data_IF_831180511598
#
_entry.id   IF_831180511598
#
_cell.length_a   1.000
_cell.length_b   1.000
_cell.length_c   1.000
_cell.angle_alpha   90.00
_cell.angle_beta   90.00
_cell.angle_gamma   90.00
#
_symmetry.space_group_name_H-M   'P 1'
#
loop_
_entity.id
_entity.type
_entity.pdbx_description
1 polymer ?
#
# COMPACT_ATOMS: atom_id res chain seq x y z
N UNK A 1 -53.63 1.07 23.93
CA UNK A 1 -53.75 0.27 22.37
C UNK A 1 -53.56 1.50 20.96
N UNK A 2 -52.75 0.79 20.14
CA UNK A 2 -52.23 1.13 19.04
C UNK A 2 -50.73 1.96 18.84
N UNK A 3 -49.67 2.02 18.81
CA UNK A 3 -48.43 1.70 17.93
C UNK A 3 -48.50 2.23 16.64
N UNK A 4 -47.57 1.85 16.44
CA UNK A 4 -46.51 2.45 15.03
C UNK A 4 -46.42 3.61 14.36
N UNK A 5 -45.32 4.27 14.20
CA UNK A 5 -43.87 4.68 13.10
C UNK A 5 -43.28 5.83 13.95
N UNK A 6 -41.70 5.66 13.80
CA UNK A 6 -40.75 5.23 12.80
C UNK A 6 -40.30 6.30 12.05
N UNK A 7 -39.28 6.87 12.57
CA UNK A 7 -37.87 7.63 11.96
C UNK A 7 -38.23 8.50 11.43
N UNK A 8 -37.28 9.36 11.47
CA UNK A 8 -36.05 10.17 10.50
C UNK A 8 -35.13 10.42 11.03
N UNK A 9 -33.84 10.41 11.13
CA UNK A 9 -32.44 11.09 11.46
C UNK A 9 -31.74 12.53 9.91
N UNK A 10 -31.68 13.36 11.01
CA UNK A 10 -31.00 14.04 10.53
C UNK A 10 -29.63 14.53 11.18
N UNK A 11 -28.51 14.19 10.58
CA UNK A 11 -27.16 14.55 11.39
C UNK A 11 -26.57 15.60 10.40
N UNK A 12 -26.63 16.91 10.57
CA UNK A 12 -26.19 17.76 9.65
C UNK A 12 -24.30 17.73 9.47
N UNK A 13 -23.59 17.87 8.74
CA UNK A 13 -22.20 18.15 9.32
C UNK A 13 -21.50 19.05 9.86
N UNK A 14 -20.71 18.69 10.50
CA UNK A 14 -19.98 19.63 10.97
C UNK A 14 -18.57 20.25 10.01
N UNK A 15 -18.57 21.29 9.45
CA UNK A 15 -17.72 22.29 9.25
C UNK A 15 -16.89 22.24 10.00
N UNK A 16 -14.98 22.08 10.22
CA UNK A 16 -14.61 22.39 10.91
C UNK A 16 -13.26 22.86 10.19
N UNK A 17 -12.51 24.06 10.04
CA UNK A 17 -11.71 24.59 9.43
C UNK A 17 -11.07 25.10 10.28
N UNK A 18 -9.75 24.79 10.39
CA UNK A 18 -8.49 25.35 11.20
C UNK A 18 -7.15 25.44 9.89
N UNK A 19 -6.57 25.93 9.21
CA UNK A 19 -5.86 26.95 9.75
C UNK A 19 -4.27 26.48 10.99
N UNK A 20 -3.46 26.23 10.14
CA UNK A 20 -2.36 26.90 9.30
C UNK A 20 -1.21 26.79 10.34
N UNK A 21 -0.18 26.64 9.17
CA UNK A 21 0.95 27.49 10.14
C UNK A 21 2.52 26.29 10.65
N UNK A 22 3.08 25.23 9.94
CA UNK A 22 3.83 25.10 10.81
C UNK A 22 5.57 25.25 9.17
N UNK A 23 6.26 26.33 9.97
CA UNK A 23 7.62 26.78 8.99
C UNK A 23 8.30 25.84 8.08
N UNK A 24 9.00 26.29 7.24
CA UNK A 24 9.94 26.40 6.24
C UNK A 24 11.50 26.22 7.36
N UNK A 25 12.11 25.21 6.99
CA UNK A 25 13.65 25.06 7.31
C UNK A 25 14.06 24.31 6.38
N UNK A 26 15.02 25.21 5.64
CA UNK A 26 15.80 25.55 4.83
C UNK A 26 17.36 25.29 5.21
N UNK A 27 17.54 23.95 5.28
CA UNK A 27 19.04 23.48 4.83
C UNK A 27 19.84 23.27 3.62
N UNK A 28 20.71 23.73 3.50
CA UNK A 28 21.38 24.11 2.19
C UNK A 28 22.77 23.05 2.94
N UNK A 29 22.96 22.01 1.94
CA UNK A 29 24.48 21.38 1.95
C UNK A 29 24.98 21.52 0.72
N UNK A 30 26.21 21.90 1.20
CA UNK A 30 27.03 22.04 -0.42
C UNK A 30 27.82 20.67 -0.64
N UNK A 31 28.06 20.97 -2.30
CA UNK A 31 28.55 20.04 -3.16
C UNK A 31 29.28 18.97 -2.97
N UNK A 32 29.26 17.76 -3.85
CA UNK A 32 30.38 17.26 -4.08
C UNK A 32 30.16 16.71 -5.62
N UNK A 33 31.08 17.37 -6.21
CA UNK A 33 31.50 16.55 -7.59
C UNK A 33 32.35 15.24 -7.62
N UNK A 34 32.21 13.99 -8.15
CA UNK A 34 33.05 13.25 -9.05
C UNK A 34 32.53 12.78 -10.07
N UNK A 35 33.77 13.17 -11.28
CA UNK A 35 33.29 12.85 -12.47
C UNK A 35 34.37 11.89 -12.66
N UNK A 36 34.56 10.55 -12.99
CA UNK A 36 35.49 10.13 -13.43
C UNK A 36 34.86 8.31 -14.32
N UNK A 37 34.71 8.46 -15.52
CA UNK A 37 34.42 7.19 -16.43
C UNK A 37 35.65 6.34 -16.32
N UNK A 38 35.16 5.02 -16.25
CA UNK A 38 35.86 3.99 -16.64
C UNK A 38 34.77 2.58 -17.01
N UNK A 39 34.80 2.69 -18.29
CA UNK A 39 34.38 1.05 -18.51
C UNK A 39 35.20 -0.10 -17.98
N UNK A 40 34.90 -1.11 -17.47
CA UNK A 40 35.55 -2.29 -17.59
C UNK A 40 34.39 -3.44 -17.51
N UNK A 41 34.55 -3.94 -18.24
CA UNK A 41 34.10 -5.57 -18.66
C UNK A 41 34.29 -6.35 -17.36
N UNK A 42 33.41 -6.73 -16.73
CA UNK A 42 33.47 -7.94 -16.02
C UNK A 42 32.40 -9.21 -16.22
N UNK A 43 32.22 -10.10 -16.82
CA UNK A 43 31.31 -11.01 -16.94
C UNK A 43 31.46 -11.72 -15.64
N UNK A 44 30.03 -11.56 -15.07
CA UNK A 44 29.11 -13.09 -13.82
C UNK A 44 28.23 -12.96 -14.66
N UNK A 45 28.03 -14.40 -14.94
CA UNK A 45 26.24 -15.28 -14.53
C UNK A 45 25.52 -14.60 -13.29
N UNK A 46 24.32 -14.22 -13.62
CA UNK A 46 23.35 -13.60 -12.82
C UNK A 46 22.47 -14.20 -13.35
N UNK A 47 21.69 -15.17 -13.48
CA UNK A 47 20.13 -15.80 -14.09
C UNK A 47 19.48 -14.63 -13.32
N UNK A 48 19.08 -13.78 -14.15
CA UNK A 48 18.19 -12.77 -14.31
C UNK A 48 16.91 -13.42 -14.71
N UNK A 49 16.35 -13.98 -14.48
CA UNK A 49 14.77 -14.06 -15.09
C UNK A 49 14.11 -13.05 -15.54
N UNK A 50 14.74 -12.89 -16.82
CA UNK A 50 13.82 -11.69 -18.16
C UNK A 50 12.49 -12.70 -18.28
N UNK A 51 11.68 -12.07 -17.85
CA UNK A 51 10.13 -12.34 -18.18
C UNK A 51 9.78 -11.78 -19.09
N UNK A 52 10.22 -12.34 -20.20
CA UNK A 52 10.72 -11.75 -22.03
C UNK A 52 9.08 -11.90 -22.55
N UNK A 53 8.16 -10.92 -21.80
CA UNK A 53 7.00 -10.20 -22.60
C UNK A 53 7.72 -9.08 -22.93
N UNK A 54 8.02 -8.84 -24.44
CA UNK A 54 8.31 -7.67 -24.74
C UNK A 54 7.11 -6.63 -24.11
N UNK A 55 7.86 -5.62 -23.81
CA UNK A 55 7.66 -4.32 -23.17
C UNK A 55 6.26 -3.93 -23.41
N UNK A 56 6.99 -4.09 -25.42
CA UNK A 56 5.92 -3.18 -26.58
C UNK A 56 4.54 -3.91 -26.92
N UNK A 57 3.88 -5.32 -25.66
CA UNK A 57 2.59 -5.58 -25.94
C UNK A 57 2.07 -5.64 -24.43
N UNK A 58 2.06 -5.05 -23.83
CA UNK A 58 1.12 -5.22 -22.47
C UNK A 58 0.38 -4.21 -22.68
N UNK A 59 0.18 -3.14 -22.72
CA UNK A 59 -0.89 -2.16 -23.09
C UNK A 59 -1.76 -2.05 -24.19
N UNK A 60 -2.90 -1.30 -24.26
CA UNK A 60 -3.61 -1.65 -25.47
C UNK A 60 -3.30 -0.67 -26.33
N UNK A 61 -1.95 -0.15 -26.37
CA UNK A 61 -1.26 0.68 -27.57
C UNK A 61 0.00 0.36 -27.55
N UNK A 62 0.81 0.32 -28.52
CA UNK A 62 2.67 0.61 -28.10
C UNK A 62 2.78 2.26 -27.86
N UNK A 63 2.25 3.24 -28.01
CA UNK A 63 2.47 4.87 -26.98
C UNK A 63 1.92 4.86 -25.60
N UNK A 64 1.19 3.55 -24.67
CA UNK A 64 0.77 3.66 -23.72
C UNK A 64 1.86 3.36 -23.15
N UNK A 65 3.06 3.70 -22.62
CA UNK A 65 3.79 2.63 -21.92
C UNK A 65 3.18 2.10 -20.62
N UNK A 66 3.57 1.34 -19.47
CA UNK A 66 3.61 0.97 -18.47
C UNK A 66 4.14 2.01 -17.52
N UNK A 67 3.51 2.35 -16.33
CA UNK A 67 3.83 3.44 -15.20
C UNK A 67 4.40 2.87 -14.10
N UNK A 68 3.34 1.72 -13.82
CA UNK A 68 3.42 0.88 -12.30
C UNK A 68 3.36 -0.83 -13.14
N UNK A 69 3.80 -1.75 -12.56
CA UNK A 69 3.39 -2.84 -12.20
C UNK A 69 3.70 -3.79 -11.11
N UNK A 70 2.98 -4.22 -10.56
CA UNK A 70 2.20 -5.04 -9.22
C UNK A 70 2.67 -6.42 -9.48
N UNK A 71 3.09 -7.01 -9.07
CA UNK A 71 3.56 -8.68 -8.93
C UNK A 71 2.87 -9.21 -7.82
N UNK A 72 1.70 -10.51 -8.03
CA UNK A 72 1.02 -11.20 -7.01
C UNK A 72 1.29 -12.79 -7.19
N UNK A 73 1.19 -13.57 -6.39
CA UNK A 73 1.20 -14.87 -6.75
C UNK A 73 0.47 -15.37 -8.12
N UNK A 74 -0.28 -14.94 -8.82
CA UNK A 74 -1.17 -15.44 -9.37
C UNK A 74 -0.96 -14.31 -11.23
N UNK A 75 -0.63 -13.06 -11.05
CA UNK A 75 -1.25 -12.22 -11.39
C UNK A 75 0.56 -11.25 -11.84
N UNK A 76 0.61 -10.55 -12.99
CA UNK A 76 0.76 -9.38 -12.96
C UNK A 76 -0.08 -8.86 -13.24
N UNK A 77 -0.02 -6.72 -12.31
CA UNK A 77 -0.86 -6.24 -13.13
C UNK A 77 0.00 -4.72 -13.33
N UNK A 78 -0.67 -4.34 -14.61
CA UNK A 78 -0.03 -3.35 -15.13
C UNK A 78 -1.24 -1.78 -15.15
N UNK A 79 -0.43 -0.75 -14.56
CA UNK A 79 -1.51 0.30 -15.11
C UNK A 79 -0.44 1.01 -16.57
N UNK A 80 -0.83 1.55 -17.25
CA UNK A 80 -0.49 1.90 -18.59
C UNK A 80 -1.19 3.58 -18.57
N UNK A 81 -0.19 4.14 -18.88
CA UNK A 81 -0.64 5.40 -19.67
C UNK A 81 -1.61 5.70 -20.43
N UNK A 82 -2.47 6.85 -19.93
CA UNK A 82 -3.82 7.06 -20.42
C UNK A 82 -3.11 7.60 -21.61
N UNK A 83 -4.76 7.93 -22.35
CA UNK A 83 -5.15 8.63 -23.65
C UNK A 83 -5.88 10.07 -23.62
N UNK A 84 -6.25 10.26 -24.95
CA UNK A 84 -7.79 11.80 -25.12
C UNK A 84 -8.93 11.00 -24.52
N UNK A 85 -9.19 9.49 -24.75
CA UNK A 85 -10.19 8.85 -24.57
C UNK A 85 -10.42 8.67 -23.23
N UNK A 86 -9.07 7.75 -22.41
CA UNK A 86 -9.11 7.29 -20.96
C UNK A 86 -7.52 7.70 -20.35
N UNK A 87 -7.84 9.19 -19.74
CA UNK A 87 -6.73 10.02 -19.09
C UNK A 87 -6.34 9.74 -18.24
N UNK A 88 -7.18 8.60 -17.17
CA UNK A 88 -6.65 7.98 -16.14
C UNK A 88 -5.55 7.12 -16.20
N UNK A 89 -5.65 6.26 -17.77
CA UNK A 89 -4.73 5.13 -17.61
C UNK A 89 -5.76 3.88 -17.79
N UNK A 90 -5.24 2.85 -18.38
CA UNK A 90 -5.64 1.47 -18.14
C UNK A 90 -5.09 0.65 -17.20
N UNK A 91 -6.44 -0.13 -16.72
CA UNK A 91 -5.88 -1.36 -15.91
C UNK A 91 -5.49 -2.26 -16.98
N UNK A 92 -4.06 -3.24 -16.79
CA UNK A 92 -4.22 -4.42 -17.61
C UNK A 92 -3.62 -5.50 -16.18
N UNK A 93 -4.49 -6.87 -16.63
CA UNK A 93 -4.06 -7.46 -15.25
C UNK A 93 -3.85 -9.08 -16.62
N UNK A 94 -2.87 -9.52 -16.58
CA UNK A 94 -2.34 -10.87 -16.88
C UNK A 94 -2.22 -11.98 -15.64
N UNK A 95 -2.71 -13.31 -16.31
CA UNK A 95 -2.41 -14.25 -15.23
C UNK A 95 -1.01 -15.05 -15.61
N UNK A 96 -0.45 -15.35 -14.91
CA UNK A 96 0.78 -15.81 -14.75
C UNK A 96 0.97 -17.15 -15.64
N UNK A 97 -0.25 -18.06 -15.60
CA UNK A 97 -0.54 -19.12 -16.44
C UNK A 97 -1.38 -19.46 -17.28
N UNK A 98 -1.89 -18.19 -17.67
CA UNK A 98 -2.85 -18.49 -18.90
C UNK A 98 -2.39 -17.16 -19.69
N UNK A 99 -2.53 -17.33 -21.51
CA UNK A 99 -1.82 -16.15 -22.05
C UNK A 99 -2.87 -15.83 -22.43
N UNK A 100 -4.09 -14.84 -21.54
CA UNK A 100 -4.73 -13.75 -21.60
C UNK A 100 -4.70 -12.89 -21.25
N UNK A 101 -5.47 -11.46 -21.18
CA UNK A 101 -5.26 -10.39 -20.63
C UNK A 101 -6.67 -9.90 -20.43
N UNK A 102 -6.69 -8.92 -19.38
CA UNK A 102 -7.80 -8.32 -19.44
C UNK A 102 -7.61 -6.71 -19.30
N UNK A 103 -8.13 -5.86 -19.84
CA UNK A 103 -7.50 -4.44 -20.14
C UNK A 103 -9.01 -3.70 -19.78
N UNK A 104 -9.06 -2.71 -18.45
CA UNK A 104 -10.46 -1.78 -18.17
C UNK A 104 -9.30 -0.24 -18.16
N UNK A 105 -10.42 0.49 -18.69
CA UNK A 105 -9.91 2.17 -18.24
C UNK A 105 -10.17 2.28 -16.59
N UNK A 106 -9.09 2.80 -16.17
CA UNK A 106 -9.16 3.51 -14.95
C UNK A 106 -10.13 4.33 -14.96
N UNK A 107 -11.16 4.22 -13.50
CA UNK A 107 -11.80 5.13 -13.68
C UNK A 107 -11.62 6.37 -11.89
N UNK A 108 -11.00 5.46 -11.59
CA UNK A 108 -10.52 6.52 -10.17
C UNK A 108 -8.86 6.10 -10.25
N UNK A 109 -8.20 7.01 -10.16
CA UNK A 109 -6.72 7.13 -9.40
C UNK A 109 -6.38 8.15 -8.41
N UNK A 110 -5.53 7.75 -7.16
CA UNK A 110 -5.12 8.32 -6.21
C UNK A 110 -3.41 8.19 -6.03
N UNK A 111 -3.47 9.23 -7.25
CA UNK A 111 -1.44 8.97 -7.64
C UNK A 111 -0.35 9.00 -6.28
N UNK A 112 -0.79 9.54 -5.02
CA UNK A 112 -0.26 9.74 -3.72
C UNK A 112 -0.42 8.49 -3.64
N UNK A 113 -1.40 8.20 -3.23
CA UNK A 113 -1.90 7.10 -2.41
C UNK A 113 -1.58 5.47 -3.27
N UNK A 114 -1.14 5.78 -4.63
CA UNK A 114 -0.70 4.71 -5.50
C UNK A 114 -2.44 3.89 -5.71
N UNK A 115 -3.35 3.92 -5.22
CA UNK A 115 -4.46 3.33 -5.82
C UNK A 115 -5.38 3.81 -7.00
N UNK A 116 -5.21 2.29 -7.59
CA UNK A 116 -6.26 2.22 -8.82
C UNK A 116 -7.08 1.71 -8.90
N UNK A 117 -8.13 2.43 -8.98
CA UNK A 117 -9.39 1.66 -9.40
C UNK A 117 -10.03 1.62 -11.19
N UNK A 118 -10.34 0.59 -11.57
CA UNK A 118 -10.98 0.28 -12.86
C UNK A 118 -12.69 -0.23 -12.44
N UNK A 119 -13.31 -0.37 -13.42
CA UNK A 119 -14.93 -0.63 -13.15
C UNK A 119 -15.25 -1.49 -14.79
N UNK A 120 -15.59 -2.64 -14.55
CA UNK A 120 -16.44 -3.22 -15.91
C UNK A 120 -17.93 -3.74 -15.42
N UNK A 121 -18.99 -2.81 -16.01
CA UNK A 121 -20.01 -3.39 -15.35
C UNK A 121 -19.96 -3.77 -14.02
N UNK A 122 -20.50 -4.67 -13.16
CA UNK A 122 -20.65 -4.96 -11.84
C UNK A 122 -19.37 -4.82 -11.34
N UNK A 123 -18.21 -4.90 -11.87
CA UNK A 123 -16.83 -5.91 -11.31
C UNK A 123 -15.93 -4.39 -11.05
N UNK A 124 -15.69 -4.45 -10.20
CA UNK A 124 -14.30 -3.72 -9.74
C UNK A 124 -13.25 -4.35 -9.26
N UNK A 125 -12.02 -3.66 -10.50
CA UNK A 125 -10.87 -3.84 -9.87
C UNK A 125 -9.67 -3.25 -9.26
N UNK A 126 -9.68 -3.47 -8.38
CA UNK A 126 -8.94 -2.29 -7.34
C UNK A 126 -7.08 -3.07 -7.12
N UNK A 127 -6.17 -2.02 -7.24
CA UNK A 127 -4.81 -2.56 -7.22
C UNK A 127 -4.16 -1.54 -6.24
N UNK A 128 -3.57 -1.83 -5.08
CA UNK A 128 -2.94 -1.12 -4.22
C UNK A 128 -1.24 -1.65 -3.72
N UNK A 129 -0.44 -1.19 -3.38
CA UNK A 129 1.04 -1.52 -3.35
C UNK A 129 1.11 -2.82 -2.51
N UNK A 130 -0.31 -2.95 -1.77
CA UNK A 130 -0.51 -3.94 -0.68
C UNK A 130 -0.98 -5.32 -0.98
N UNK A 131 -2.07 -5.36 -1.90
CA UNK A 131 -3.05 -5.98 -2.16
C UNK A 131 -3.81 -5.78 -4.04
N UNK A 132 -4.57 -6.63 -4.64
CA UNK A 132 -5.09 -6.39 -5.68
C UNK A 132 -6.37 -7.11 -4.98
N UNK A 133 -7.61 -5.96 -4.94
CA UNK A 133 -9.25 -6.83 -4.82
C UNK A 133 -10.15 -6.76 -6.08
N UNK A 134 -10.91 -7.71 -5.97
CA UNK A 134 -11.84 -7.74 -7.60
C UNK A 134 -12.70 -8.07 -6.80
N UNK A 135 -14.07 -6.88 -7.07
CA UNK A 135 -15.27 -7.40 -6.42
C UNK A 135 -16.61 -7.53 -7.42
N UNK A 136 -17.21 -7.92 -6.88
CA UNK A 136 -18.61 -7.78 -7.96
C UNK A 136 -20.10 -7.14 -7.24
N UNK A 137 -20.60 -6.35 -7.74
CA UNK A 137 -21.70 -5.86 -7.23
C UNK A 137 -21.68 -5.41 -5.46
N UNK A 138 -20.26 -4.79 -5.52
CA UNK A 138 -19.59 -4.52 -3.86
C UNK A 138 -19.20 -5.30 -3.21
N UNK A 139 -19.17 -6.85 -3.71
CA UNK A 139 -18.79 -7.99 -2.57
C UNK A 139 -17.69 -8.39 -2.98
N UNK A 140 -16.35 -8.18 -1.98
CA UNK A 140 -15.19 -9.26 -2.65
C UNK A 140 -15.65 -10.40 -3.33
N UNK A 141 -14.94 -10.77 -4.74
CA UNK A 141 -14.64 -11.86 -4.89
C UNK A 141 -13.61 -12.70 -4.86
N UNK A 142 -12.34 -12.33 -4.95
CA UNK A 142 -11.09 -12.16 -4.86
C UNK A 142 -10.35 -11.07 -4.14
N UNK A 143 -9.19 -11.45 -3.50
CA UNK A 143 -8.31 -10.88 -3.07
C UNK A 143 -7.07 -11.24 -2.81
N UNK A 144 -5.80 -11.13 -3.17
CA UNK A 144 -4.31 -11.22 -3.29
C UNK A 144 -3.53 -10.09 -2.60
N UNK A 145 -3.01 -10.64 -1.81
CA UNK A 145 -1.17 -10.07 -1.72
C UNK A 145 -0.48 -9.62 -3.26
N UNK A 146 0.00 -8.21 -2.74
CA UNK A 146 1.03 -7.94 -3.81
C UNK A 146 2.16 -8.10 -3.03
N UNK A 147 2.98 -8.64 -4.11
CA UNK A 147 4.22 -9.50 -3.62
C UNK A 147 5.31 -8.21 -3.44
N UNK A 148 5.42 -7.24 -4.83
CA UNK A 148 6.22 -6.21 -5.06
C UNK A 148 5.58 -5.17 -5.79
N UNK A 149 5.70 -4.06 -5.79
CA UNK A 149 5.21 -2.99 -7.31
C UNK A 149 7.01 -2.42 -7.45
N UNK A 150 6.68 -1.88 -9.20
CA UNK A 150 7.78 -1.07 -9.70
C UNK A 150 7.20 -0.10 -10.69
N UNK A 151 7.99 0.92 -10.01
CA UNK A 151 7.41 2.04 -11.26
C UNK A 151 8.19 1.81 -12.68
N UNK A 152 7.76 2.85 -13.52
CA UNK A 152 8.24 2.80 -14.49
C UNK A 152 9.69 2.96 -15.53
N UNK A 153 10.26 3.68 -14.27
CA UNK A 153 11.34 3.64 -14.05
C UNK A 153 12.46 2.58 -14.02
N UNK A 154 11.52 1.70 -13.40
CA UNK A 154 12.45 0.17 -13.03
C UNK A 154 12.81 0.36 -11.48
N UNK A 155 12.43 1.37 -10.47
CA UNK A 155 12.71 1.55 -9.32
C UNK A 155 11.20 0.78 -8.23
N UNK A 156 11.83 0.13 -7.69
CA UNK A 156 10.89 -0.53 -6.23
C UNK A 156 10.05 -0.08 -5.49
N UNK A 157 9.16 -0.22 -5.33
CA UNK A 157 8.27 1.28 -4.29
C UNK A 157 8.30 0.17 -2.84
N UNK A 158 8.73 0.86 -1.97
CA UNK A 158 9.11 0.19 -0.08
C UNK A 158 7.46 0.04 -0.14
N UNK A 159 7.54 -1.42 0.03
CA UNK A 159 5.84 -1.93 0.65
C UNK A 159 6.55 -2.40 2.18
N UNK A 160 5.50 -1.89 3.33
CA UNK A 160 5.77 -2.00 4.67
C UNK A 160 7.34 -1.24 5.14
N UNK A 161 7.94 -1.78 5.81
CA UNK A 161 9.72 -1.40 6.10
C UNK A 161 10.29 -0.30 5.38
N UNK A 162 10.89 0.73 6.01
CA UNK A 162 11.35 1.67 5.41
C UNK A 162 13.03 0.49 5.02
N UNK A 163 13.56 1.35 3.47
CA UNK A 163 14.95 0.20 3.43
C UNK A 163 15.86 0.55 4.29
N UNK A 164 16.11 -0.61 4.74
CA UNK A 164 17.69 -0.79 5.38
C UNK A 164 17.01 -1.55 7.23
N UNK A 165 15.57 -1.41 7.22
CA UNK A 165 15.32 -1.80 8.06
C UNK A 165 14.67 -3.12 7.90
N UNK A 166 15.15 -4.20 8.58
CA UNK A 166 14.21 -5.43 9.07
C UNK A 166 12.80 -5.89 9.50
N UNK A 167 11.83 -6.50 9.01
CA UNK A 167 10.65 -6.98 9.35
C UNK A 167 10.76 -7.91 11.04
N UNK A 168 10.61 -7.37 12.29
CA UNK A 168 10.17 -8.65 12.97
C UNK A 168 8.82 -9.14 12.83
N UNK A 169 7.71 -8.34 12.71
CA UNK A 169 6.14 -8.61 12.43
C UNK A 169 5.98 -8.17 11.38
N UNK A 170 4.87 -8.60 10.66
CA UNK A 170 3.81 -8.25 10.17
C UNK A 170 2.20 -8.89 10.28
N UNK A 171 1.75 -7.74 10.38
CA UNK A 171 0.09 -8.44 10.52
C UNK A 171 -0.62 -7.33 9.94
N UNK A 172 -1.97 -8.56 9.15
CA UNK A 172 -3.21 -7.85 8.34
C UNK A 172 -4.45 -7.99 9.26
N UNK A 173 -5.43 -6.97 9.37
CA UNK A 173 -6.38 -6.84 10.20
C UNK A 173 -7.44 -6.72 8.85
N UNK A 174 -8.56 -6.01 9.29
CA UNK A 174 -9.71 -5.80 8.25
C UNK A 174 -9.63 -4.94 7.73
N UNK A 175 -8.94 -3.79 8.76
CA UNK A 175 -8.60 -2.58 8.23
C UNK A 175 -7.06 -1.81 8.26
N UNK A 176 -6.81 -2.74 8.48
CA UNK A 176 -4.76 -1.92 8.57
C UNK A 176 -4.02 -3.29 8.06
N UNK A 177 -2.84 -2.90 7.32
CA UNK A 177 -1.86 -3.55 7.23
C UNK A 177 -0.76 -3.38 8.45
N UNK A 178 -0.08 -3.81 8.92
CA UNK A 178 1.18 -3.45 10.39
C UNK A 178 2.39 -4.11 10.13
N UNK A 179 3.38 -3.48 10.33
CA UNK A 179 4.83 -3.85 9.92
C UNK A 179 5.34 -3.32 11.51
N UNK A 180 6.25 -4.10 12.17
CA UNK A 180 7.18 -3.82 13.01
C UNK A 180 8.61 -3.81 12.62
N UNK A 181 9.51 -2.91 12.48
CA UNK A 181 10.39 -2.47 11.90
C UNK A 181 11.86 -2.26 12.78
N UNK A 182 12.91 -2.37 11.89
CA UNK A 182 13.85 -2.08 13.05
C UNK A 182 15.53 -2.54 12.51
N UNK A 183 16.50 -2.16 12.76
CA UNK A 183 17.60 -2.65 12.00
C UNK A 183 17.77 -3.77 13.22
N UNK A 184 18.28 -4.11 14.48
CA UNK A 184 18.75 -5.31 15.15
C UNK A 184 17.43 -5.84 15.70
N UNK A 185 17.05 -3.99 16.58
CA UNK A 185 16.13 -4.80 17.30
C UNK A 185 14.78 -3.93 16.94
N UNK A 186 13.43 -4.61 17.18
CA UNK A 186 12.39 -3.87 16.76
C UNK A 186 12.55 -2.50 17.71
N UNK A 187 12.08 -0.93 16.43
CA UNK A 187 12.12 -0.20 16.56
C UNK A 187 10.95 0.96 16.78
N UNK A 188 10.54 0.42 15.82
CA UNK A 188 8.79 1.09 14.79
C UNK A 188 7.76 0.31 14.33
N UNK A 189 7.08 0.92 14.33
CA UNK A 189 5.16 0.26 14.44
C UNK A 189 4.85 1.39 13.12
N UNK A 190 4.99 0.51 12.10
CA UNK A 190 3.98 0.96 11.11
C UNK A 190 2.78 0.61 10.66
N UNK A 191 1.98 1.03 10.71
CA UNK A 191 0.35 0.82 10.23
C UNK A 191 0.04 1.55 8.93
N UNK A 192 -0.41 0.81 7.82
CA UNK A 192 -1.29 1.35 6.63
C UNK A 192 -2.59 1.37 6.78
N UNK A 193 -3.17 1.95 6.35
CA UNK A 193 -4.94 1.96 6.27
C UNK A 193 -4.95 1.64 4.95
N UNK A 194 -6.30 0.47 4.91
CA UNK A 194 -6.84 -0.18 3.28
C UNK A 194 -7.66 0.65 2.90
N UNK A 195 -8.57 1.62 3.41
CA UNK A 195 -8.79 2.27 2.63
C UNK A 195 -8.55 3.49 1.66
N UNK A 196 -7.02 4.23 2.21
CA UNK A 196 -7.09 4.98 1.63
C UNK A 196 -4.97 4.99 1.77
N UNK A 197 -4.52 3.63 2.02
CA UNK A 197 -3.42 3.82 2.32
C UNK A 197 -2.32 4.99 3.27
N UNK A 198 -3.17 5.64 4.10
CA UNK A 198 -2.54 6.54 4.81
C UNK A 198 -1.50 5.75 5.47
N UNK A 199 -0.36 6.44 5.76
CA UNK A 199 0.62 5.30 6.48
C UNK A 199 0.36 6.59 7.90
N UNK A 200 1.24 5.17 9.16
CA UNK A 200 1.15 6.07 10.25
C UNK A 200 2.80 5.52 10.50
N UNK A 201 3.60 6.39 10.79
CA UNK A 201 5.01 5.55 11.25
C UNK A 201 4.94 6.11 12.28
N UNK A 202 5.58 5.29 13.97
CA UNK A 202 5.77 5.51 14.90
C UNK A 202 6.83 4.71 15.79
N UNK A 203 7.47 5.25 16.72
CA UNK A 203 8.46 4.63 17.68
C UNK A 203 7.64 3.69 18.50
N UNK A 204 8.42 2.19 18.63
CA UNK A 204 8.04 1.61 19.76
C UNK A 204 8.28 2.09 21.15
N UNK A 205 7.23 1.63 22.36
CA UNK A 205 7.94 1.61 23.08
C UNK A 205 8.84 0.92 23.81
N UNK A 206 9.83 1.37 24.57
CA UNK A 206 11.05 0.82 24.99
C UNK A 206 10.57 -0.68 25.86
N UNK A 207 9.77 -1.26 26.10
CA UNK A 207 9.01 -1.96 26.64
C UNK A 207 8.83 -3.00 25.78
N UNK A 208 8.36 -2.56 24.55
CA UNK A 208 8.58 -3.76 23.46
C UNK A 208 9.58 -3.79 22.44
N UNK A 209 11.19 -2.99 23.16
CA UNK A 209 12.06 -3.24 21.87
C UNK A 209 13.30 -4.50 22.51
N UNK A 210 13.03 -4.76 23.80
CA UNK A 210 13.19 -6.18 24.31
C UNK A 210 13.13 -7.60 23.49
N UNK A 211 14.29 -7.49 22.60
CA UNK A 211 14.34 -8.47 21.42
C UNK A 211 14.14 -10.03 21.40
N UNK A 212 13.11 -10.63 22.61
CA UNK A 212 13.16 -12.06 22.47
C UNK A 212 11.55 -12.45 22.49
N UNK A 213 11.02 -12.06 23.20
CA UNK A 213 9.27 -12.90 23.47
C UNK A 213 8.20 -11.44 23.86
N UNK A 214 8.31 -10.37 22.82
CA UNK A 214 7.35 -10.03 23.18
C UNK A 214 5.37 -9.77 21.89
N UNK A 215 5.07 -10.65 23.18
CA UNK A 215 3.46 -11.03 23.04
C UNK A 215 2.70 -9.89 22.10
N UNK A 216 3.23 -8.38 22.49
CA UNK A 216 2.69 -7.46 22.31
C UNK A 216 3.82 -6.20 21.97
N UNK A 217 3.59 -5.34 20.58
CA UNK A 217 4.18 -4.18 20.31
C UNK A 217 2.97 -2.90 20.21
N UNK A 218 3.96 -2.10 21.17
CA UNK A 218 3.37 -1.01 21.75
C UNK A 218 3.70 0.31 21.27
N UNK A 219 3.06 1.08 20.36
CA UNK A 219 3.16 2.52 20.28
C UNK A 219 2.57 3.73 20.72
N UNK A 220 3.03 4.91 21.04
CA UNK A 220 2.06 6.00 21.36
C UNK A 220 2.21 7.11 20.52
N UNK A 221 1.08 7.55 20.10
CA UNK A 221 1.42 9.02 19.80
C UNK A 221 0.20 10.39 20.39
N UNK A 222 0.68 10.81 21.49
CA UNK A 222 -0.02 11.68 21.96
C UNK A 222 -0.67 10.92 23.16
N UNK A 223 -2.08 11.33 23.01
CA UNK A 223 -3.18 10.10 24.02
C UNK A 223 -3.82 9.05 22.90
N UNK A 224 -3.15 8.89 22.14
CA UNK A 224 -3.79 7.51 21.00
C UNK A 224 -2.47 6.62 21.61
N UNK A 225 -3.00 5.29 22.00
CA UNK A 225 -2.18 3.89 21.60
C UNK A 225 -2.23 2.92 21.19
N UNK A 226 -1.38 2.08 20.38
CA UNK A 226 -1.33 1.21 19.28
C UNK A 226 -0.90 0.34 20.34
N UNK A 227 -1.67 -1.03 20.45
CA UNK A 227 -1.08 -2.14 20.95
C UNK A 227 -1.91 -3.53 19.72
N UNK A 228 -0.66 -3.89 19.46
CA UNK A 228 -0.50 -5.45 18.79
C UNK A 228 -0.30 -6.44 18.81
N UNK A 229 -0.94 -7.51 18.74
CA UNK A 229 -0.78 -8.57 19.43
C UNK A 229 -0.59 -10.03 18.21
N UNK A 230 -0.15 -10.79 18.23
CA UNK A 230 -0.21 -12.24 16.98
C UNK A 230 -2.08 -12.50 16.47
N UNK A 231 -2.59 -11.69 17.84
CA UNK A 231 -4.32 -11.86 17.71
C UNK A 231 -5.22 -10.54 17.83
N UNK A 232 -4.89 -9.71 18.12
CA UNK A 232 -5.50 -8.51 18.02
C UNK A 232 -4.61 -7.14 18.09
N UNK A 233 -5.24 -6.45 17.17
CA UNK A 233 -5.21 -4.90 16.96
C UNK A 233 -5.87 -4.06 18.03
N UNK A 234 -5.54 -3.62 18.31
CA UNK A 234 -6.43 -2.16 19.52
C UNK A 234 -5.59 -0.73 19.41
N UNK A 235 -6.54 0.12 18.67
CA UNK A 235 -6.26 1.69 18.66
C UNK A 235 -7.25 2.00 20.27
N UNK A 236 -6.73 2.98 21.06
CA UNK A 236 -7.37 3.94 21.92
C UNK A 236 -7.23 5.15 21.80
N UNK A 237 -8.01 5.87 22.49
CA UNK A 237 -7.85 7.14 22.70
C UNK A 237 -8.24 7.57 23.79
N UNK A 238 -7.69 8.43 24.47
CA UNK A 238 -8.05 8.69 26.15
C UNK A 238 -7.87 7.75 26.82
N UNK A 239 -7.39 6.03 26.91
CA UNK A 239 -7.66 4.84 27.49
C UNK A 239 -9.23 4.58 27.18
N UNK A 240 -10.28 5.05 25.82
CA UNK A 240 -11.00 4.53 25.65
C UNK A 240 -10.72 3.65 24.18
N UNK A 241 -11.21 2.31 23.88
CA UNK A 241 -11.15 1.80 22.69
C UNK A 241 -11.79 2.35 21.48
N UNK A 242 -10.94 2.97 20.85
CA UNK A 242 -11.73 3.26 19.43
C UNK A 242 -11.78 2.19 18.00
N UNK A 243 -10.67 1.45 18.17
CA UNK A 243 -10.84 0.30 17.35
C UNK A 243 -9.89 -1.02 17.89
N UNK A 244 -10.98 -2.02 17.80
CA UNK A 244 -10.39 -3.41 18.29
C UNK A 244 -10.70 -4.02 17.35
N UNK A 245 -9.76 -5.00 16.26
CA UNK A 245 -9.64 -5.81 15.26
C UNK A 245 -9.27 -7.21 15.16
N UNK A 246 -9.87 -8.22 14.94
CA UNK A 246 -8.92 -9.23 14.82
C UNK A 246 -7.82 -8.98 13.90
N UNK A 247 -6.41 -10.19 14.19
CA UNK A 247 -5.22 -10.10 13.37
C UNK A 247 -5.89 -11.64 12.69
N UNK A 248 -6.06 -11.39 11.47
CA UNK A 248 -6.14 -12.13 9.77
C UNK A 248 -5.03 -12.94 9.57
N UNK A 249 -4.05 -12.59 9.86
CA UNK A 249 -2.99 -13.23 9.04
C UNK A 249 -1.35 -12.42 10.44
N UNK A 250 -0.42 -12.93 10.56
CA UNK A 250 0.55 -13.22 11.39
C UNK A 250 2.01 -13.87 10.74
N UNK A 251 2.59 -12.85 10.28
CA UNK A 251 3.92 -13.31 10.12
C UNK A 251 5.44 -12.69 10.81
#
# INVERSE_FOLDING_TARGET
MNFFKSQLIHFNALQLALMGGILLFNIQSSTAKITVDKQTKNINNSNKITVDTAPNKVCPSANLLPIRTFDTEKYYVYICRGDNLNPLGYYVRIPKKLDSKIIVPITQNFRETEIYIAVNGEITYQITPYEMIISKSGRIIFREKVISVVKGDGETLSTGCPENNKTFAQAETQSFFIYICGNENPSSYISITRTNNTIINLPLQKSSQNGVKTNQYIAINGNISFILTDKILRISRDGQNIVKEKVLQWD
#
